data_IF_162599198263
#
_entry.id   IF_162599198263
#
_cell.length_a   1.000
_cell.length_b   1.000
_cell.length_c   1.000
_cell.angle_alpha   90.00
_cell.angle_beta   90.00
_cell.angle_gamma   90.00
#
_symmetry.space_group_name_H-M   'P 1'
#
loop_
_entity.id
_entity.type
_entity.pdbx_description
1 polymer ?
#
# COMPACT_ATOMS: atom_id res chain seq x y z
N UNK A 1 -2.72 -15.18 7.45
CA UNK A 1 -2.25 -14.53 8.48
C UNK A 1 -3.22 -14.13 9.95
N UNK A 2 -2.86 -13.88 10.86
CA UNK A 2 -3.30 -13.49 12.21
C UNK A 2 -4.43 -12.06 11.52
N UNK A 3 -5.45 -12.17 12.16
CA UNK A 3 -6.22 -10.57 12.12
C UNK A 3 -5.08 -9.25 12.78
N UNK A 4 -4.35 -9.80 13.88
CA UNK A 4 -3.61 -8.54 14.18
C UNK A 4 -2.49 -8.11 13.51
N UNK A 5 -2.07 -9.10 13.08
CA UNK A 5 -0.20 -9.33 12.16
C UNK A 5 -0.86 -8.18 10.44
N UNK A 6 -2.04 -8.44 10.32
CA UNK A 6 -2.55 -7.90 8.71
C UNK A 6 -2.39 -6.16 9.38
N UNK A 7 -3.48 -5.83 10.42
CA UNK A 7 -3.71 -4.96 10.74
C UNK A 7 -2.15 -3.88 11.00
N UNK A 8 -1.49 -4.22 11.82
CA UNK A 8 0.09 -3.81 11.71
C UNK A 8 0.38 -3.49 10.44
N UNK A 9 0.44 -4.77 9.97
CA UNK A 9 0.63 -4.00 8.03
C UNK A 9 0.23 -2.99 7.30
N UNK A 10 -1.49 -3.10 7.30
CA UNK A 10 -1.89 -2.36 7.09
C UNK A 10 -1.50 -0.59 7.47
N UNK A 11 -1.34 -0.54 8.65
CA UNK A 11 -0.69 1.08 9.21
C UNK A 11 0.69 1.30 8.72
N UNK A 12 1.52 0.39 8.47
CA UNK A 12 2.96 0.40 8.37
C UNK A 12 2.94 0.69 6.93
N UNK A 13 2.30 -0.35 6.04
CA UNK A 13 2.16 0.05 4.16
C UNK A 13 1.70 1.57 3.91
N UNK A 14 0.31 1.89 4.92
CA UNK A 14 -0.30 3.40 4.82
C UNK A 14 1.34 4.73 5.66
N UNK A 15 1.34 4.42 6.43
CA UNK A 15 2.64 5.45 6.49
C UNK A 15 3.14 5.62 6.26
N UNK A 16 3.85 4.52 5.37
CA UNK A 16 5.07 4.68 4.69
C UNK A 16 4.45 5.29 3.10
N UNK A 17 3.03 5.24 3.19
CA UNK A 17 2.67 6.22 1.73
C UNK A 17 2.80 7.31 2.42
N UNK A 18 2.48 7.62 3.63
CA UNK A 18 2.31 9.02 3.93
C UNK A 18 3.59 9.62 4.00
N UNK A 19 4.58 8.99 4.30
CA UNK A 19 5.79 9.53 4.69
C UNK A 19 6.18 9.68 3.12
N UNK A 20 6.49 8.77 1.89
CA UNK A 20 6.82 8.35 0.81
C UNK A 20 6.05 10.20 -0.13
N UNK A 21 4.64 10.43 0.02
CA UNK A 21 4.01 11.41 -0.21
C UNK A 21 4.57 12.99 0.18
N UNK A 22 5.00 12.85 1.25
CA UNK A 22 5.31 13.94 2.26
C UNK A 22 6.87 14.47 2.10
N UNK A 23 7.93 14.06 1.85
CA UNK A 23 8.92 13.40 1.04
C UNK A 23 8.90 13.95 -0.35
N UNK A 24 7.95 13.95 -1.17
CA UNK A 24 7.40 14.41 -2.76
C UNK A 24 7.84 15.88 -2.93
N UNK A 25 9.22 15.62 -4.15
CA UNK A 25 9.47 17.16 -4.84
C UNK A 25 8.59 17.17 -5.46
N UNK A 26 7.97 18.35 -5.43
CA UNK A 26 7.05 18.49 -6.52
C UNK A 26 7.59 19.04 -7.31
N UNK A 27 8.51 20.08 -7.93
CA UNK A 27 9.99 20.29 -8.84
C UNK A 27 10.34 19.60 -10.01
N UNK A 28 10.12 18.44 -9.21
CA UNK A 28 10.81 17.27 -9.76
C UNK A 28 10.39 15.78 -9.81
N UNK A 29 8.78 16.05 -9.82
CA UNK A 29 7.80 14.98 -9.47
C UNK A 29 8.07 13.75 -10.63
N UNK A 30 8.55 13.82 -11.91
CA UNK A 30 9.18 12.72 -12.38
C UNK A 30 10.41 12.60 -12.50
N UNK A 31 11.28 12.66 -11.77
CA UNK A 31 12.96 12.51 -11.38
C UNK A 31 12.75 11.31 -10.61
N UNK A 32 13.15 10.40 -10.77
CA UNK A 32 13.44 8.86 -10.56
C UNK A 32 14.66 9.03 -9.65
N UNK A 33 15.60 9.84 -9.29
CA UNK A 33 16.97 9.90 -9.02
C UNK A 33 16.73 10.64 -7.45
N UNK A 34 15.78 11.83 -7.75
CA UNK A 34 14.96 13.03 -6.57
C UNK A 34 14.41 11.95 -5.56
N UNK A 35 13.01 11.60 -6.59
CA UNK A 35 12.35 10.56 -5.70
C UNK A 35 11.97 9.23 -5.72
N UNK A 36 13.20 8.38 -6.23
CA UNK A 36 13.13 6.87 -5.44
C UNK A 36 12.99 6.45 -4.61
N UNK A 37 12.35 7.36 -3.17
CA UNK A 37 12.10 6.76 -2.16
C UNK A 37 10.60 6.84 -2.34
N UNK A 38 9.95 7.74 -2.35
CA UNK A 38 8.62 7.97 -2.56
C UNK A 38 7.90 7.27 -3.75
N UNK A 39 8.35 6.83 -4.84
CA UNK A 39 8.02 5.90 -6.56
C UNK A 39 8.24 4.33 -5.45
N UNK A 40 9.46 4.01 -4.58
CA UNK A 40 9.17 2.56 -3.77
C UNK A 40 8.31 2.87 -2.78
N UNK A 41 7.69 3.85 -2.61
CA UNK A 41 6.77 3.63 -1.28
C UNK A 41 5.22 3.17 -2.09
N UNK A 42 5.33 4.31 -3.19
CA UNK A 42 3.64 3.82 -4.00
C UNK A 42 3.77 2.57 -4.72
N UNK A 43 5.05 1.79 -5.23
CA UNK A 43 4.85 0.92 -5.48
C UNK A 43 4.76 -0.42 -4.70
N UNK A 44 4.88 -0.31 -3.28
CA UNK A 44 4.64 -1.14 -2.26
C UNK A 44 3.31 -1.17 -2.11
N UNK A 45 2.89 0.21 -1.97
CA UNK A 45 1.60 0.48 -1.34
C UNK A 45 0.48 0.02 -2.61
N UNK A 46 0.58 0.38 -3.80
CA UNK A 46 0.20 -0.71 -5.14
C UNK A 46 0.26 -2.18 -5.11
N UNK A 47 1.09 -3.43 -4.99
CA UNK A 47 1.17 -4.54 -4.61
C UNK A 47 0.06 -4.65 -3.36
N UNK A 48 0.47 -3.66 -1.96
CA UNK A 48 -0.07 -3.99 -1.37
C UNK A 48 -2.32 -3.87 -1.22
N UNK A 49 -2.43 -3.28 -2.31
CA UNK A 49 -3.37 -2.72 -2.43
C UNK A 49 -4.30 -3.71 -3.59
N UNK A 50 -3.37 -3.98 -4.21
CA UNK A 50 -4.32 -5.32 -5.33
C UNK A 50 -3.96 -7.09 -3.93
N UNK A 51 -3.23 -7.19 -3.11
CA UNK A 51 -3.27 -8.23 -2.44
C UNK A 51 -4.53 -8.02 -1.63
N UNK A 52 -4.91 -6.95 -0.89
CA UNK A 52 -5.92 -6.32 -0.12
C UNK A 52 -7.28 -6.25 -0.37
N UNK A 53 -7.56 -6.06 -1.79
CA UNK A 53 -8.86 -6.27 -2.78
C UNK A 53 -8.85 -7.59 -3.29
N UNK A 54 -7.88 -8.50 -3.86
CA UNK A 54 -8.00 -9.86 -4.03
C UNK A 54 -8.77 -10.63 -2.89
N UNK A 55 -7.58 -10.17 -1.47
CA UNK A 55 -8.80 -10.98 -0.26
C UNK A 55 -10.03 -10.71 0.09
N UNK A 56 -10.20 -9.11 -0.28
CA UNK A 56 -11.63 -8.76 0.06
C UNK A 56 -12.05 -9.34 -0.79
N UNK A 57 -12.22 -9.51 -1.85
CA UNK A 57 -13.14 -10.11 -2.71
C UNK A 57 -13.44 -11.69 -2.59
N UNK A 58 -12.34 -12.61 -2.15
CA UNK A 58 -12.59 -13.77 -1.72
C UNK A 58 -12.66 -14.03 -0.85
N UNK A 59 -13.01 -12.94 0.60
CA UNK A 59 -13.30 -12.93 1.80
C UNK A 59 -15.16 -12.73 1.58
N UNK A 60 -15.95 -11.85 1.00
CA UNK A 60 -16.89 -11.60 0.58
C UNK A 60 -17.81 -13.05 -0.58
N UNK A 61 -17.27 -13.44 -1.19
CA UNK A 61 -17.62 -15.30 -1.83
C UNK A 61 -17.64 -16.34 -0.77
N UNK A 62 -16.51 -16.15 -0.19
CA UNK A 62 -16.74 -17.21 1.05
C UNK A 62 -18.27 -16.76 2.00
N UNK A 63 -18.31 -15.66 2.53
CA UNK A 63 -19.60 -14.98 2.79
C UNK A 63 -20.99 -15.11 1.98
N UNK A 64 -20.97 -15.03 1.17
CA UNK A 64 -22.22 -15.47 0.30
C UNK A 64 -22.73 -16.76 -0.18
N UNK A 65 -21.42 -17.58 -0.16
CA UNK A 65 -22.29 -19.04 0.20
C UNK A 65 -22.63 -20.04 1.45
N UNK A 66 -22.34 -19.06 2.21
CA UNK A 66 -23.15 -19.46 4.13
C UNK A 66 -24.42 -18.87 4.42
#
# INVERSE_FOLDING_TARGET
>A
MNKKFEKITTYLVLFLLVYGIYQLDMEHLWSIEINWFSFLAFAIFLCYLVFSLKKAAKQQDLQKEK
#
